data_IF_647463501207
#
_entry.id   IF_647463501207
#
_cell.length_a   1.000
_cell.length_b   1.000
_cell.length_c   1.000
_cell.angle_alpha   90.00
_cell.angle_beta   90.00
_cell.angle_gamma   90.00
#
_symmetry.space_group_name_H-M   'P 1'
#
loop_
_entity.id
_entity.type
_entity.pdbx_description
1 polymer ?
#
# COMPACT_ATOMS: atom_id res chain seq x y z
N UNK A 1 -11.06 -6.13 -23.41
CA UNK A 1 -10.32 -5.93 -22.22
C UNK A 1 -10.83 -4.52 -22.11
N UNK A 2 -11.31 -4.71 -20.67
CA UNK A 2 -11.95 -2.68 -20.49
C UNK A 2 -10.29 -2.07 -19.87
N UNK A 3 -10.46 -0.72 -20.57
CA UNK A 3 -9.76 0.02 -20.16
C UNK A 3 -9.79 0.69 -18.52
N UNK A 4 -8.76 0.91 -17.94
CA UNK A 4 -8.37 1.42 -16.21
C UNK A 4 -9.79 1.85 -15.88
N UNK A 5 -10.36 2.91 -16.99
CA UNK A 5 -11.69 3.60 -16.27
C UNK A 5 -12.77 2.71 -16.63
N UNK A 6 -13.04 1.96 -17.03
CA UNK A 6 -14.38 1.12 -17.33
C UNK A 6 -14.48 0.06 -16.36
N UNK A 7 -12.85 -0.49 -15.62
CA UNK A 7 -12.70 -1.35 -14.36
C UNK A 7 -13.50 -0.41 -13.30
N UNK A 8 -13.09 1.21 -12.93
CA UNK A 8 -13.18 1.54 -12.11
C UNK A 8 -14.87 1.91 -11.88
N UNK A 9 -15.49 2.30 -13.14
CA UNK A 9 -16.99 2.56 -13.35
C UNK A 9 -17.97 1.18 -13.04
N UNK A 10 -17.56 0.15 -13.69
CA UNK A 10 -17.90 -1.12 -12.96
C UNK A 10 -17.55 -1.58 -11.26
N UNK A 11 -16.96 -1.22 -10.94
CA UNK A 11 -16.73 -0.75 -9.62
C UNK A 11 -17.41 -0.16 -8.64
N UNK A 12 -17.97 0.82 -9.14
CA UNK A 12 -18.56 2.09 -8.85
C UNK A 12 -19.75 2.19 -8.79
N UNK A 13 -20.15 1.09 -10.19
CA UNK A 13 -21.68 0.78 -10.34
C UNK A 13 -22.32 0.05 -9.33
N UNK A 14 -21.62 -1.05 -9.24
CA UNK A 14 -21.32 -2.30 -8.38
C UNK A 14 -21.32 -1.89 -6.71
N UNK A 15 -20.69 -1.02 -6.39
CA UNK A 15 -20.90 -0.05 -5.09
C UNK A 15 -21.92 0.68 -4.80
N UNK A 16 -22.71 0.91 -5.46
CA UNK A 16 -23.89 1.93 -5.55
C UNK A 16 -25.01 1.16 -6.24
N UNK A 17 -25.07 0.20 -6.96
CA UNK A 17 -26.54 -0.63 -7.72
C UNK A 17 -26.63 -1.89 -6.92
N UNK A 18 -25.30 -2.48 -6.51
CA UNK A 18 -25.87 -3.98 -5.92
C UNK A 18 -26.69 -3.99 -4.55
N UNK A 19 -27.49 -4.69 -4.85
CA UNK A 19 -28.75 -5.18 -4.31
C UNK A 19 -28.57 -5.29 -2.68
N UNK A 20 -27.31 -5.22 -2.37
CA UNK A 20 -26.36 -5.79 -0.86
C UNK A 20 -25.61 -4.68 -0.23
N UNK A 21 -25.39 -3.91 -0.92
CA UNK A 21 -24.81 -2.35 -1.19
C UNK A 21 -25.34 -1.24 -0.62
N UNK A 22 -26.05 -0.61 0.38
CA UNK A 22 -26.16 0.41 0.84
C UNK A 22 -25.40 1.57 1.05
N UNK A 23 -24.96 2.09 0.11
CA UNK A 23 -23.73 3.36 0.00
C UNK A 23 -24.17 4.05 -0.82
N UNK A 24 -23.57 5.36 -0.63
CA UNK A 24 -24.46 6.85 -1.34
C UNK A 24 -23.39 6.53 -2.23
N UNK A 25 -23.33 7.58 -3.46
CA UNK A 25 -22.78 7.50 -4.32
C UNK A 25 -20.86 8.87 -3.90
N UNK A 26 -21.67 9.57 -3.20
CA UNK A 26 -20.18 9.99 -2.34
C UNK A 26 -19.49 9.09 -1.52
N UNK A 27 -20.21 8.02 -0.75
CA UNK A 27 -18.93 7.21 -0.03
C UNK A 27 -18.52 5.84 -0.70
N UNK A 28 -18.84 5.75 -1.53
CA UNK A 28 -18.62 5.29 -2.91
C UNK A 28 -17.23 5.66 -3.37
N UNK A 29 -17.78 6.76 -4.37
CA UNK A 29 -16.31 7.73 -4.77
C UNK A 29 -15.70 7.77 -3.16
N UNK A 30 -15.46 8.33 -1.89
CA UNK A 30 -14.81 8.35 -0.78
C UNK A 30 -14.38 6.82 -0.97
N UNK A 31 -14.69 6.03 -0.23
CA UNK A 31 -13.85 4.47 -0.74
C UNK A 31 -12.85 4.08 -1.74
N UNK A 32 -13.33 4.68 -2.72
CA UNK A 32 -12.50 4.24 -4.03
C UNK A 32 -11.29 5.21 -4.21
N UNK A 33 -11.45 6.61 -4.03
CA UNK A 33 -10.73 7.69 -3.64
C UNK A 33 -10.38 8.72 -2.94
N UNK A 34 -9.77 7.79 -1.76
CA UNK A 34 -9.64 8.30 -0.55
C UNK A 34 -9.25 9.69 -0.20
N UNK A 35 -9.46 10.58 0.29
CA UNK A 35 -7.98 11.50 0.64
C UNK A 35 -6.99 11.72 1.67
N UNK A 36 -5.99 12.15 1.58
CA UNK A 36 -4.74 11.87 2.44
C UNK A 36 -5.34 12.36 3.73
N UNK A 37 -5.72 10.95 4.50
CA UNK A 37 -5.87 10.97 6.10
C UNK A 37 -4.66 10.76 6.86
N UNK A 38 -3.93 9.85 6.95
CA UNK A 38 -3.44 9.09 7.49
C UNK A 38 -2.42 9.94 8.98
N UNK A 39 -1.99 10.81 7.80
CA UNK A 39 -0.52 11.91 8.69
C UNK A 39 -1.48 13.52 8.99
N UNK A 40 -2.99 13.37 8.66
CA UNK A 40 -3.71 14.51 8.91
C UNK A 40 -4.50 15.15 10.08
N UNK A 41 -3.54 15.74 10.82
CA UNK A 41 -4.05 16.02 12.66
C UNK A 41 -5.09 16.95 12.44
N UNK A 42 -5.25 17.79 11.83
CA UNK A 42 -6.78 18.16 11.78
C UNK A 42 -7.96 18.38 11.39
N UNK A 43 -7.97 16.68 11.21
CA UNK A 43 -9.22 15.86 10.25
C UNK A 43 -10.15 15.54 11.43
N UNK A 44 -11.35 15.72 11.55
CA UNK A 44 -12.18 14.97 12.63
C UNK A 44 -12.22 13.72 12.69
N UNK A 45 -12.12 13.21 13.67
CA UNK A 45 -12.51 11.96 14.29
C UNK A 45 -13.09 10.51 13.83
N UNK A 46 -14.55 11.08 13.51
CA UNK A 46 -15.41 10.41 12.73
C UNK A 46 -15.17 10.23 11.49
N UNK A 47 -14.25 11.54 10.64
CA UNK A 47 -13.74 11.57 9.63
C UNK A 47 -12.31 10.10 9.12
N UNK A 48 -12.03 10.50 10.08
CA UNK A 48 -10.34 9.53 10.16
C UNK A 48 -10.82 8.01 10.21
N UNK A 49 -11.96 7.74 11.13
CA UNK A 49 -12.44 6.40 11.83
C UNK A 49 -13.44 6.01 10.42
N UNK A 50 -13.88 6.51 9.54
CA UNK A 50 -14.43 5.95 8.39
C UNK A 50 -13.61 5.72 7.37
N UNK A 51 -12.51 6.83 7.44
CA UNK A 51 -11.30 6.04 6.30
C UNK A 51 -10.85 4.69 6.83
N UNK A 52 -10.25 4.95 8.08
CA UNK A 52 -9.59 3.57 8.79
C UNK A 52 -10.38 2.14 8.42
N UNK A 53 -11.71 2.71 8.40
CA UNK A 53 -12.51 1.01 8.16
C UNK A 53 -12.36 1.05 6.71
N UNK A 54 -12.83 1.82 5.75
CA UNK A 54 -12.89 1.62 4.83
C UNK A 54 -11.82 1.35 3.70
N UNK A 55 -10.53 1.65 4.28
CA UNK A 55 -9.19 1.34 4.41
C UNK A 55 -9.09 -0.49 4.33
N UNK A 56 -9.82 -0.96 5.06
CA UNK A 56 -9.36 -2.67 5.81
C UNK A 56 -10.63 -3.07 4.07
N UNK A 57 -10.88 -2.40 3.84
CA UNK A 57 -12.33 -3.42 2.71
C UNK A 57 -11.68 -2.91 1.40
N UNK A 58 -11.44 -1.91 0.64
CA UNK A 58 -11.03 -1.40 -0.33
C UNK A 58 -9.34 -0.64 -0.23
N UNK A 59 -8.88 -0.85 -1.59
CA UNK A 59 -7.75 -0.60 -1.59
C UNK A 59 -7.71 0.70 -2.79
N UNK A 60 -7.21 2.22 -1.69
CA UNK A 60 -7.55 2.98 -2.61
C UNK A 60 -6.98 3.21 -4.40
N UNK A 61 -7.76 3.35 -5.11
CA UNK A 61 -8.13 3.57 -6.68
C UNK A 61 -6.88 4.60 -7.26
N UNK A 62 -5.68 4.47 -6.97
CA UNK A 62 -4.75 5.60 -6.63
C UNK A 62 -4.05 5.81 -8.36
N UNK A 63 -3.74 7.12 -8.76
CA UNK A 63 -2.83 7.51 -9.67
C UNK A 63 -3.78 8.87 -10.66
N UNK A 64 -3.16 9.26 -11.47
CA UNK A 64 -4.03 11.05 -11.75
C UNK A 64 -5.15 11.33 -12.12
N UNK A 65 -5.82 11.49 -12.29
CA UNK A 65 -7.60 11.61 -12.09
C UNK A 65 -8.25 12.69 -11.25
N UNK A 66 -9.08 12.74 -12.54
CA UNK A 66 -10.20 13.86 -12.34
C UNK A 66 -11.73 12.93 -12.75
N UNK A 67 -12.40 12.42 -11.63
CA UNK A 67 -13.41 11.53 -12.09
C UNK A 67 -14.74 12.50 -11.82
N UNK A 68 -15.52 13.03 -13.00
CA UNK A 68 -17.22 13.09 -12.78
C UNK A 68 -17.70 11.63 -12.92
N UNK A 69 -18.96 11.93 -11.98
CA UNK A 69 -20.10 11.03 -11.58
C UNK A 69 -21.05 11.23 -11.44
N UNK A 70 -22.04 10.57 -11.91
CA UNK A 70 -23.72 10.94 -11.76
C UNK A 70 -24.26 9.53 -11.56
N UNK A 71 -25.22 9.81 -10.70
CA UNK A 71 -26.77 8.75 -11.15
C UNK A 71 -28.14 9.21 -11.33
N UNK A 72 -28.05 9.96 -12.12
CA UNK A 72 -28.99 10.88 -12.97
C UNK A 72 -29.81 11.70 -12.02
N UNK A 73 -29.51 11.58 -10.81
CA UNK A 73 -29.88 12.46 -9.73
C UNK A 73 -28.94 13.56 -9.44
N UNK A 74 -27.71 13.09 -8.99
CA UNK A 74 -26.83 13.44 -8.25
C UNK A 74 -25.73 14.10 -9.11
N UNK A 75 -24.81 15.35 -9.48
CA UNK A 75 -23.88 15.10 -10.33
C UNK A 75 -22.85 15.59 -9.70
N UNK A 76 -21.52 14.81 -9.88
CA UNK A 76 -20.02 15.51 -8.70
C UNK A 76 -19.00 15.42 -9.64
N UNK A 77 -17.69 15.30 -9.25
CA UNK A 77 -16.54 15.74 -9.62
C UNK A 77 -15.82 15.45 -8.58
N UNK A 78 -14.47 14.21 -8.04
CA UNK A 78 -13.08 14.23 -7.40
C UNK A 78 -12.04 14.63 -8.37
N UNK A 79 -11.12 14.87 -7.87
CA UNK A 79 -10.05 14.44 -7.96
C UNK A 79 -9.24 13.25 -7.11
N UNK A 80 -7.98 12.77 -7.56
CA UNK A 80 -7.16 12.22 -6.99
C UNK A 80 -6.79 12.49 -5.72
N UNK A 81 -6.26 12.12 -4.82
CA UNK A 81 -5.57 12.17 -3.63
C UNK A 81 -4.83 13.37 -3.48
N UNK A 82 -3.41 13.66 -4.73
CA UNK A 82 -2.28 14.42 -4.85
C UNK A 82 -2.74 15.75 -5.62
N UNK A 83 -4.10 15.67 -6.37
CA UNK A 83 -4.53 16.68 -6.96
C UNK A 83 -3.91 16.97 -8.76
N UNK A 84 -3.36 15.51 -9.17
CA UNK A 84 -2.21 15.83 -10.14
C UNK A 84 -3.41 16.43 -11.30
N UNK A 85 -4.65 15.88 -12.11
CA UNK A 85 -5.37 16.59 -12.94
C UNK A 85 -5.99 18.29 -12.36
N UNK A 86 -5.75 18.76 -13.44
CA UNK A 86 -6.36 20.11 -13.01
C UNK A 86 -8.34 20.38 -13.43
N UNK A 87 -8.94 20.70 -12.49
CA UNK A 87 -10.69 21.06 -12.66
C UNK A 87 -10.66 22.37 -11.58
N UNK A 88 -11.68 22.61 -12.46
CA UNK A 88 -11.99 24.43 -12.21
C UNK A 88 -13.50 24.71 -12.23
N UNK A 89 -14.57 24.96 -11.64
CA UNK A 89 -15.61 25.01 -11.66
C UNK A 89 -16.01 26.30 -11.38
N UNK A 90 -17.43 26.72 -12.68
CA UNK A 90 -17.92 28.46 -12.70
C UNK A 90 -19.48 28.10 -12.35
N UNK A 91 -19.79 28.76 -11.37
CA UNK A 91 -21.40 28.33 -10.60
C UNK A 91 -21.89 30.23 -11.53
N UNK A 92 -22.88 30.09 -11.96
CA UNK A 92 -23.15 31.21 -12.73
C UNK A 92 -24.41 31.97 -11.86
N UNK A 93 -25.25 33.27 -11.88
CA UNK A 93 -26.17 34.30 -11.29
C UNK A 93 -27.34 33.64 -11.83
N UNK A 94 -27.67 32.68 -12.96
CA UNK A 94 -28.78 31.89 -12.93
C UNK A 94 -28.69 30.07 -12.61
N UNK A 95 -27.97 30.20 -11.77
CA UNK A 95 -27.55 28.70 -11.39
C UNK A 95 -27.12 27.40 -12.07
N UNK A 96 -26.42 28.00 -13.14
CA UNK A 96 -25.96 26.76 -13.71
C UNK A 96 -24.86 26.65 -13.55
N UNK A 97 -24.13 25.35 -13.42
CA UNK A 97 -22.77 25.04 -13.13
C UNK A 97 -21.91 24.22 -14.03
N UNK A 98 -20.65 24.52 -14.48
CA UNK A 98 -20.18 24.35 -15.17
C UNK A 98 -18.48 24.03 -14.90
N UNK A 99 -18.68 22.61 -14.87
CA UNK A 99 -17.11 21.99 -14.37
C UNK A 99 -16.13 21.91 -15.80
N UNK A 100 -14.93 21.95 -15.95
CA UNK A 100 -13.98 21.78 -16.83
C UNK A 100 -12.44 21.17 -15.98
N UNK A 101 -11.58 21.16 -16.93
CA UNK A 101 -10.15 20.49 -16.60
C UNK A 101 -9.35 22.23 -17.16
N UNK A 102 -9.87 22.83 -18.22
CA UNK A 102 -9.50 24.15 -18.39
C UNK A 102 -10.47 25.43 -18.02
N UNK A 103 -9.87 26.50 -18.03
CA UNK A 103 -10.50 27.78 -18.46
C UNK A 103 -11.14 28.35 -19.90
N UNK A 104 -12.37 29.14 -19.91
CA UNK A 104 -12.68 28.98 -21.23
C UNK A 104 -13.15 28.67 -21.91
N UNK A 105 -13.07 26.97 -21.88
CA UNK A 105 -14.04 25.96 -22.79
C UNK A 105 -15.08 26.52 -23.41
N UNK A 106 -16.12 26.76 -22.74
CA UNK A 106 -17.22 27.65 -22.73
C UNK A 106 -17.49 29.16 -23.80
N UNK A 107 -17.85 28.73 -24.79
CA UNK A 107 -17.63 29.94 -25.94
C UNK A 107 -18.98 30.68 -25.14
N UNK A 108 -19.06 32.52 -25.07
CA UNK A 108 -20.20 33.08 -24.86
C UNK A 108 -20.40 33.13 -23.78
N UNK A 109 -19.85 32.28 -22.50
CA UNK A 109 -20.04 32.76 -21.07
C UNK A 109 -19.38 34.65 -20.75
N UNK A 110 -20.08 35.41 -20.29
CA UNK A 110 -19.93 36.55 -19.97
C UNK A 110 -19.47 36.62 -18.79
N UNK A 111 -18.55 37.11 -18.10
CA UNK A 111 -17.96 37.46 -16.19
C UNK A 111 -18.84 37.78 -15.44
N UNK A 112 -19.71 39.10 -16.34
CA UNK A 112 -21.10 39.40 -15.33
C UNK A 112 -21.70 38.43 -14.80
N UNK A 113 -21.89 37.73 -15.49
CA UNK A 113 -22.75 36.35 -15.22
C UNK A 113 -22.38 35.28 -14.18
N UNK A 114 -21.22 35.23 -14.06
CA UNK A 114 -20.18 34.29 -13.06
C UNK A 114 -20.23 34.84 -11.85
N UNK A 115 -21.59 33.64 -10.99
CA UNK A 115 -21.31 34.56 -9.29
C UNK A 115 -20.15 34.22 -8.66
N UNK A 116 -20.06 33.14 -8.86
CA UNK A 116 -18.79 32.15 -8.04
C UNK A 116 -17.42 31.50 -8.90
N UNK A 117 -16.18 31.66 -8.83
CA UNK A 117 -15.12 31.02 -9.85
C UNK A 117 -14.42 29.97 -8.29
N UNK A 118 -14.39 28.84 -8.93
CA UNK A 118 -13.55 27.65 -8.13
C UNK A 118 -12.49 26.40 -8.82
N UNK A 119 -11.96 26.42 -8.08
CA UNK A 119 -10.69 25.43 -8.21
C UNK A 119 -11.01 24.13 -7.46
N UNK A 120 -11.12 22.81 -8.47
CA UNK A 120 -11.31 21.56 -6.92
C UNK A 120 -10.13 21.16 -6.37
N UNK A 121 -10.12 21.32 -5.49
CA UNK A 121 -8.70 20.61 -4.85
C UNK A 121 -8.47 19.29 -4.06
N UNK A 122 -7.06 18.44 -4.08
CA UNK A 122 -6.67 17.66 -3.58
C UNK A 122 -7.69 16.96 -2.90
N UNK A 123 -8.57 15.73 -2.83
CA UNK A 123 -9.22 14.97 -1.64
C UNK A 123 -10.66 15.93 -1.52
N UNK A 124 -11.46 17.23 -2.34
CA UNK A 124 -12.14 17.39 -2.28
C UNK A 124 -13.15 17.04 -3.74
N UNK A 125 -14.50 16.78 -2.69
CA UNK A 125 -15.19 16.44 -3.38
C UNK A 125 -16.18 18.03 -4.30
N UNK A 126 -16.45 18.10 -5.78
CA UNK A 126 -17.96 18.84 -6.07
C UNK A 126 -19.18 17.99 -6.17
N UNK A 127 -20.10 18.52 -5.46
CA UNK A 127 -21.17 17.54 -5.85
C UNK A 127 -22.44 18.65 -6.04
N UNK A 128 -23.45 18.18 -6.64
CA UNK A 128 -24.78 18.92 -7.25
C UNK A 128 -25.92 18.04 -6.66
N UNK A 129 -26.63 17.97 -6.12
CA UNK A 129 -27.78 17.38 -6.16
C UNK A 129 -29.42 18.13 -6.21
N UNK A 130 -30.07 17.74 -7.41
CA UNK A 130 -30.61 18.08 -8.07
C UNK A 130 -32.18 18.09 -7.84
N UNK A 131 -32.45 16.98 -6.53
CA UNK A 131 -33.93 16.40 -5.44
C UNK A 131 -34.16 17.97 -4.59
N UNK A 132 -32.77 18.32 -4.54
CA UNK A 132 -32.23 19.62 -3.51
C UNK A 132 -32.30 20.70 -4.24
N UNK A 133 -31.78 20.79 -5.37
CA UNK A 133 -31.50 22.04 -6.25
C UNK A 133 -30.44 22.72 -6.08
N UNK A 134 -29.27 22.15 -5.70
CA UNK A 134 -28.28 23.06 -5.23
C UNK A 134 -26.94 22.58 -5.01
N UNK A 135 -26.09 22.87 -5.20
CA UNK A 135 -24.68 22.64 -4.61
C UNK A 135 -24.32 22.25 -2.96
N UNK A 136 -24.06 21.14 -2.48
CA UNK A 136 -23.91 20.62 -1.77
C UNK A 136 -22.14 20.64 -1.51
N UNK A 137 -21.75 21.05 -0.31
CA UNK A 137 -20.50 21.31 0.11
C UNK A 137 -19.84 20.06 0.65
N UNK A 138 -18.50 19.93 0.41
CA UNK A 138 -17.32 19.11 0.61
C UNK A 138 -17.57 18.64 2.01
N UNK A 139 -17.25 19.66 3.20
CA UNK A 139 -17.49 19.52 4.85
C UNK A 139 -19.27 19.07 4.85
N UNK A 140 -20.02 19.14 4.02
CA UNK A 140 -21.48 18.53 4.45
C UNK A 140 -21.29 16.99 3.86
N UNK A 141 -20.67 16.67 3.09
CA UNK A 141 -20.60 15.62 2.33
C UNK A 141 -20.17 14.54 3.28
N UNK A 142 -19.01 14.74 3.82
CA UNK A 142 -18.15 14.26 4.47
C UNK A 142 -18.47 14.07 5.74
N UNK A 143 -18.87 14.84 6.50
CA UNK A 143 -19.73 14.82 7.72
C UNK A 143 -21.06 13.70 8.03
N UNK A 144 -22.15 14.02 6.48
CA UNK A 144 -22.92 13.00 5.96
C UNK A 144 -22.78 11.61 6.26
N UNK A 145 -21.12 11.33 5.65
CA UNK A 145 -20.69 10.05 5.28
C UNK A 145 -19.80 9.18 6.05
N UNK A 146 -19.40 10.18 7.25
CA UNK A 146 -18.74 9.57 8.52
C UNK A 146 -19.39 9.73 9.70
N UNK A 147 -20.60 10.28 9.40
CA UNK A 147 -21.66 9.83 10.74
C UNK A 147 -22.89 9.06 10.24
N UNK A 148 -22.73 8.87 8.86
CA UNK A 148 -23.83 7.12 8.47
C UNK A 148 -23.90 6.22 9.25
N UNK A 149 -22.65 5.58 10.05
CA UNK A 149 -22.61 4.63 10.53
C UNK A 149 -21.32 4.27 11.64
N UNK A 150 -21.51 3.76 12.61
CA UNK A 150 -20.74 3.60 13.88
C UNK A 150 -19.18 3.40 13.84
N UNK A 151 -18.55 4.21 12.86
CA UNK A 151 -17.09 3.76 12.25
C UNK A 151 -15.66 3.81 12.93
N UNK A 152 -15.98 5.29 14.42
CA UNK A 152 -15.31 4.68 15.69
C UNK A 152 -15.41 3.63 16.60
N UNK A 153 -16.64 3.13 16.14
CA UNK A 153 -16.68 1.64 17.47
C UNK A 153 -16.33 0.68 16.67
N UNK A 154 -16.50 0.43 14.96
CA UNK A 154 -15.69 -0.54 14.97
C UNK A 154 -14.56 -0.83 14.35
N UNK A 155 -13.45 0.64 14.21
CA UNK A 155 -12.20 0.98 14.63
C UNK A 155 -11.59 0.46 15.62
N UNK A 156 -12.34 0.86 16.94
CA UNK A 156 -12.25 0.20 18.42
C UNK A 156 -11.45 -1.22 18.33
N UNK A 157 -12.39 -2.14 17.40
CA UNK A 157 -11.86 -3.07 16.98
C UNK A 157 -10.97 -4.25 16.47
N UNK A 158 -10.31 -2.97 16.38
CA UNK A 158 -8.55 -3.60 15.22
C UNK A 158 -7.84 -3.51 15.98
N UNK A 159 -7.72 -4.99 16.21
CA UNK A 159 -6.28 -5.01 16.82
C UNK A 159 -4.91 -4.66 15.67
N UNK A 160 -4.32 -3.75 16.43
CA UNK A 160 -3.15 -3.39 15.99
C UNK A 160 -1.89 -3.98 16.88
N UNK A 161 -1.33 -4.99 15.35
CA UNK A 161 -0.19 -5.70 16.09
C UNK A 161 1.05 -4.90 16.77
N UNK A 162 1.19 -3.85 16.37
CA UNK A 162 1.92 -2.93 17.05
C UNK A 162 1.71 -2.96 18.99
N UNK A 163 0.52 -2.96 18.97
CA UNK A 163 -0.05 -3.08 20.69
C UNK A 163 0.03 -4.15 21.25
N UNK A 164 0.49 -5.31 20.77
CA UNK A 164 0.10 -6.24 21.64
C UNK A 164 1.51 -6.52 22.13
N UNK A 165 0.91 -7.12 23.56
CA UNK A 165 2.05 -7.12 24.28
C UNK A 165 3.64 -7.87 23.37
N UNK A 166 4.46 -7.68 23.68
CA UNK A 166 5.63 -8.20 23.36
C UNK A 166 5.91 -8.23 21.70
N UNK A 167 5.65 -7.48 20.84
CA UNK A 167 5.49 -6.58 19.57
C UNK A 167 5.98 -5.45 19.71
N UNK A 168 6.39 -4.63 20.48
CA UNK A 168 6.76 -3.20 20.50
C UNK A 168 7.73 -3.41 20.56
N UNK A 169 8.98 -2.50 20.13
CA UNK A 169 10.45 -3.28 20.11
C UNK A 169 10.93 -2.45 21.93
N UNK A 170 10.29 -1.69 21.87
CA UNK A 170 10.69 -0.84 23.47
C UNK A 170 10.02 -2.02 24.50
N UNK A 171 9.35 -2.59 24.33
CA UNK A 171 8.58 -3.54 25.45
C UNK A 171 8.99 -5.50 24.86
N UNK A 172 9.66 -5.31 24.18
CA UNK A 172 10.31 -6.46 24.14
C UNK A 172 11.60 -6.46 24.57
N UNK A 173 11.47 -6.86 25.76
CA UNK A 173 12.74 -7.41 26.92
C UNK A 173 14.05 -7.83 25.70
N UNK A 174 14.63 -7.34 25.59
CA UNK A 174 16.10 -7.67 24.88
C UNK A 174 15.94 -9.60 24.77
N UNK A 175 15.40 -10.34 23.84
CA UNK A 175 14.87 -11.41 24.26
C UNK A 175 15.81 -12.38 24.74
N UNK A 176 16.21 -12.84 26.08
CA UNK A 176 16.93 -13.51 26.48
C UNK A 176 17.64 -14.34 25.57
N UNK A 177 18.61 -14.54 25.21
CA UNK A 177 18.78 -14.90 24.26
C UNK A 177 18.65 -16.78 24.19
N UNK A 178 17.48 -17.46 23.60
CA UNK A 178 16.46 -17.75 23.89
C UNK A 178 16.77 -19.40 24.15
N UNK A 179 18.43 -19.82 23.81
CA UNK A 179 18.78 -20.97 23.65
C UNK A 179 18.23 -21.41 22.07
N UNK A 180 18.52 -19.89 21.27
CA UNK A 180 18.03 -20.20 20.26
C UNK A 180 19.77 -19.91 19.67
N UNK A 181 20.54 -21.06 19.64
CA UNK A 181 22.28 -21.20 19.20
C UNK A 181 21.90 -20.35 18.02
N UNK A 182 22.26 -19.62 17.86
CA UNK A 182 23.07 -19.36 16.14
C UNK A 182 23.69 -20.14 15.53
N UNK A 183 23.03 -21.00 14.63
CA UNK A 183 22.75 -22.43 14.29
C UNK A 183 24.53 -22.84 13.64
N UNK A 184 25.24 -23.75 14.15
CA UNK A 184 26.50 -23.93 14.48
C UNK A 184 27.27 -23.31 12.92
N UNK A 185 26.77 -23.79 11.72
CA UNK A 185 27.46 -23.76 10.21
C UNK A 185 26.51 -22.15 9.82
N UNK A 186 26.69 -20.80 10.29
CA UNK A 186 25.96 -20.15 10.10
C UNK A 186 26.47 -19.50 8.85
N UNK A 187 28.06 -19.81 8.56
CA UNK A 187 28.42 -19.14 7.18
C UNK A 187 28.03 -19.88 5.85
N UNK A 188 27.30 -21.48 6.26
CA UNK A 188 27.21 -22.25 5.35
C UNK A 188 25.47 -21.92 5.03
N UNK A 189 24.55 -21.39 5.86
CA UNK A 189 23.27 -20.75 5.91
C UNK A 189 23.80 -19.17 5.31
N UNK A 190 24.89 -18.07 5.26
CA UNK A 190 24.65 -17.25 4.59
C UNK A 190 24.74 -17.34 3.10
N UNK A 191 25.78 -18.34 2.55
CA UNK A 191 26.01 -18.97 1.25
C UNK A 191 25.06 -19.49 0.81
N UNK A 192 24.20 -20.40 1.18
CA UNK A 192 22.81 -20.92 0.85
C UNK A 192 21.53 -20.03 0.51
N UNK A 193 21.49 -18.56 0.90
CA UNK A 193 20.96 -17.52 0.86
C UNK A 193 21.83 -16.67 0.01
N UNK A 194 22.57 -16.86 -0.89
CA UNK A 194 23.27 -15.48 -1.73
C UNK A 194 23.72 -14.44 -0.08
N UNK A 195 24.03 -14.52 0.79
CA UNK A 195 24.47 -13.69 1.60
C UNK A 195 26.11 -13.54 1.39
N UNK A 196 26.59 -12.89 0.41
CA UNK A 196 28.79 -12.16 0.00
C UNK A 196 28.40 -11.60 1.02
N UNK A 197 29.73 -11.34 1.52
CA UNK A 197 30.73 -10.52 2.29
C UNK A 197 30.14 -8.81 1.83
N UNK A 198 29.93 -8.70 0.43
CA UNK A 198 30.25 -7.52 -0.21
C UNK A 198 28.11 -7.01 -0.20
N UNK A 199 27.12 -8.08 0.05
CA UNK A 199 25.81 -8.20 0.15
C UNK A 199 26.00 -7.55 1.76
N UNK A 200 26.32 -8.04 2.42
CA UNK A 200 26.60 -8.16 3.89
C UNK A 200 27.15 -6.48 4.13
N UNK A 201 28.19 -5.95 3.76
CA UNK A 201 29.05 -4.95 4.01
C UNK A 201 28.72 -3.62 3.33
N UNK A 202 27.80 -3.80 2.41
CA UNK A 202 27.68 -2.84 1.36
C UNK A 202 25.96 -2.53 1.43
N UNK A 203 25.15 -2.90 1.85
CA UNK A 203 23.66 -3.79 2.36
C UNK A 203 23.08 -3.48 3.46
N UNK A 204 23.59 -4.28 4.19
CA UNK A 204 22.98 -4.95 5.52
C UNK A 204 23.64 -3.45 6.71
N UNK A 205 24.75 -3.49 6.47
CA UNK A 205 25.78 -2.52 7.68
C UNK A 205 24.94 -1.09 7.35
N UNK A 206 24.89 -0.49 6.20
CA UNK A 206 23.97 1.04 6.12
C UNK A 206 22.86 0.96 6.85
N UNK A 207 22.15 -0.52 6.44
CA UNK A 207 20.66 -0.53 6.51
C UNK A 207 20.50 -0.69 8.29
N UNK A 208 21.41 -1.33 8.62
CA UNK A 208 21.58 -1.44 10.82
C UNK A 208 21.92 -0.57 11.33
N UNK A 209 22.65 0.59 10.50
CA UNK A 209 23.95 1.53 11.38
C UNK A 209 22.87 3.03 10.87
N UNK A 210 22.82 3.26 9.74
CA UNK A 210 22.17 4.50 9.27
C UNK A 210 20.69 4.64 8.74
N UNK A 211 19.68 3.63 8.57
CA UNK A 211 19.09 3.49 8.92
C UNK A 211 17.97 3.71 7.56
N UNK A 212 19.21 3.40 6.72
CA UNK A 212 19.28 4.13 5.29
C UNK A 212 19.23 3.10 4.16
N UNK A 213 18.53 2.36 2.92
CA UNK A 213 19.23 1.49 1.97
C UNK A 213 20.87 2.37 1.25
N UNK A 214 21.61 1.61 0.92
CA UNK A 214 22.82 1.76 0.50
C UNK A 214 22.94 2.78 -0.71
N UNK A 215 23.97 3.71 -0.52
CA UNK A 215 24.14 4.86 -2.23
C UNK A 215 24.99 4.39 -2.47
N UNK A 216 24.60 3.81 -3.87
CA UNK A 216 25.62 3.47 -4.84
C UNK A 216 25.59 4.35 -6.02
N UNK A 217 26.48 4.25 -6.75
CA UNK A 217 26.88 5.31 -8.13
C UNK A 217 27.19 4.43 -9.20
N UNK A 218 27.26 5.18 -10.49
CA UNK A 218 27.63 4.01 -11.89
C UNK A 218 26.05 3.50 -12.38
N UNK A 219 26.07 2.65 -13.53
CA UNK A 219 24.95 1.62 -13.64
C UNK A 219 25.45 0.75 -13.50
N UNK A 220 24.16 -0.59 -13.59
CA UNK A 220 24.72 -1.65 -12.84
C UNK A 220 25.03 -2.70 -14.46
N UNK A 221 26.54 -2.93 -14.63
CA UNK A 221 27.01 -3.82 -15.49
C UNK A 221 26.79 -4.36 -14.89
N UNK A 222 26.19 -5.45 -14.20
CA UNK A 222 26.03 -7.17 -13.77
C UNK A 222 25.32 -7.54 -15.62
N UNK A 223 25.01 -8.37 -15.86
CA UNK A 223 24.21 -9.15 -16.85
C UNK A 223 22.83 -9.97 -16.02
N UNK A 224 22.05 -9.46 -16.91
CA UNK A 224 20.45 -9.80 -16.18
C UNK A 224 20.37 -11.39 -15.59
N UNK A 225 19.80 -11.41 -14.57
CA UNK A 225 19.84 -12.80 -14.22
C UNK A 225 19.37 -13.87 -15.29
N UNK A 226 18.98 -14.06 -16.23
CA UNK A 226 19.07 -15.04 -17.20
C UNK A 226 20.36 -15.01 -17.45
N UNK A 227 21.22 -14.18 -17.64
CA UNK A 227 22.10 -14.08 -18.78
C UNK A 227 23.51 -14.43 -17.45
N UNK A 228 23.62 -14.42 -16.27
CA UNK A 228 24.23 -14.50 -15.35
C UNK A 228 25.19 -15.79 -15.34
N UNK A 229 26.22 -16.13 -15.12
CA UNK A 229 26.99 -16.87 -15.05
C UNK A 229 26.74 -17.70 -13.79
N UNK A 230 26.44 -16.65 -12.61
CA UNK A 230 26.13 -17.30 -10.84
C UNK A 230 25.05 -17.35 -10.52
N UNK A 231 24.86 -18.11 -9.60
CA UNK A 231 22.86 -18.51 -9.15
C UNK A 231 22.43 -17.02 -8.51
N UNK A 232 21.55 -16.36 -9.20
CA UNK A 232 20.68 -15.62 -8.85
C UNK A 232 19.16 -15.89 -8.07
N UNK A 233 18.99 -14.96 -7.30
CA UNK A 233 17.79 -15.10 -6.55
C UNK A 233 16.59 -15.21 -7.57
N UNK A 234 15.48 -15.77 -7.38
CA UNK A 234 14.32 -15.50 -8.43
C UNK A 234 13.59 -14.15 -8.29
N UNK A 235 13.70 -13.24 -7.32
CA UNK A 235 12.95 -11.58 -7.16
C UNK A 235 14.25 -10.86 -8.26
N UNK A 236 15.68 -11.49 -8.98
CA UNK A 236 16.05 -10.32 -9.39
C UNK A 236 15.28 -10.71 -11.00
N UNK A 237 14.74 -11.39 -11.44
CA UNK A 237 14.17 -12.13 -12.15
C UNK A 237 12.62 -11.32 -13.12
N UNK A 238 12.11 -11.06 -11.31
CA UNK A 238 10.95 -10.54 -11.70
C UNK A 238 10.81 -9.05 -11.59
N UNK A 239 9.46 -8.14 -11.83
CA UNK A 239 9.32 -6.79 -11.88
C UNK A 239 8.07 -6.22 -11.15
N UNK A 240 7.35 -5.80 -10.83
CA UNK A 240 6.45 -5.45 -9.84
C UNK A 240 5.44 -5.48 -10.61
N UNK A 241 4.12 -6.23 -9.78
CA UNK A 241 3.06 -6.16 -9.74
C UNK A 241 2.16 -6.43 -8.46
N UNK A 242 0.50 -6.31 -8.26
CA UNK A 242 0.66 -6.45 -6.68
C UNK A 242 -1.21 -6.96 -6.97
N UNK A 243 -1.40 -7.65 -5.75
CA UNK A 243 -3.01 -7.94 -5.73
C UNK A 243 -2.97 -8.63 -3.97
N UNK A 244 -4.00 -8.04 -3.27
CA UNK A 244 -4.20 -8.47 -1.75
C UNK A 244 -5.42 -9.16 -1.31
N UNK A 245 -5.54 -9.33 -0.23
CA UNK A 245 -6.86 -9.55 0.75
C UNK A 245 -6.69 -11.33 1.09
N UNK A 246 -6.83 -12.26 1.81
CA UNK A 246 -7.47 -12.16 3.42
C UNK A 246 -8.48 -12.78 4.05
N UNK A 247 -8.50 -13.64 5.27
CA UNK A 247 -7.89 -13.72 6.19
C UNK A 247 -7.86 -15.55 6.61
N UNK A 248 -6.69 -16.46 6.58
CA UNK A 248 -6.61 -17.40 7.21
C UNK A 248 -4.99 -17.28 7.31
N UNK A 249 -4.29 -17.62 8.02
CA UNK A 249 -3.01 -17.31 8.39
C UNK A 249 -1.88 -18.37 8.03
N UNK A 250 -0.92 -18.18 6.59
CA UNK A 250 -0.48 -19.31 6.33
C UNK A 250 0.95 -18.46 6.45
N UNK A 251 2.01 -19.16 7.22
CA UNK A 251 3.41 -19.13 7.29
C UNK A 251 3.70 -20.13 6.36
N UNK A 252 4.67 -19.33 5.39
CA UNK A 252 6.22 -19.93 4.50
C UNK A 252 6.97 -19.92 5.45
N UNK A 253 8.05 -20.64 6.47
CA UNK A 253 8.82 -20.99 6.99
C UNK A 253 10.20 -21.59 5.93
N UNK A 254 11.52 -20.85 5.81
CA UNK A 254 12.02 -22.05 5.10
C UNK A 254 13.81 -22.51 6.10
N UNK A 255 13.37 -21.58 7.73
CA UNK A 255 14.34 -22.31 8.99
C UNK A 255 14.93 -23.46 8.89
N UNK A 256 13.77 -24.44 8.32
CA UNK A 256 14.28 -25.87 8.21
C UNK A 256 14.79 -26.30 6.94
N UNK A 257 15.21 -25.33 6.91
CA UNK A 257 16.47 -25.43 5.31
C UNK A 257 18.08 -26.61 5.98
N UNK A 258 18.74 -27.16 5.06
CA UNK A 258 20.05 -28.14 5.74
C UNK A 258 20.04 -29.00 4.27
N UNK A 259 21.24 -29.90 5.39
CA UNK A 259 21.75 -30.38 3.89
C UNK A 259 21.02 -31.40 2.96
N UNK A 260 19.90 -32.16 3.63
CA UNK A 260 18.65 -33.03 3.06
C UNK A 260 17.53 -32.48 2.65
N UNK A 261 17.25 -31.05 2.80
CA UNK A 261 16.73 -29.84 2.17
C UNK A 261 16.45 -28.96 2.25
N UNK A 262 16.82 -28.33 0.77
CA UNK A 262 16.87 -27.00 -0.31
C UNK A 262 15.78 -26.24 0.15
N UNK A 263 16.09 -25.15 1.01
CA UNK A 263 14.97 -24.04 0.55
C UNK A 263 14.07 -23.64 -0.94
N UNK A 264 13.00 -23.77 -0.50
CA UNK A 264 12.22 -23.33 -1.89
C UNK A 264 12.11 -21.91 -1.63
N UNK A 265 13.05 -20.73 -3.17
CA UNK A 265 13.07 -19.53 -2.81
C UNK A 265 11.48 -18.87 -2.23
N UNK A 266 11.71 -18.23 -1.94
CA UNK A 266 10.28 -17.27 -0.92
C UNK A 266 9.13 -16.76 -1.65
N UNK A 267 9.59 -16.05 -2.22
CA UNK A 267 9.13 -15.07 -3.79
C UNK A 267 8.66 -16.41 -4.87
N UNK A 268 8.76 -17.25 -5.23
CA UNK A 268 8.55 -18.44 -5.99
C UNK A 268 7.47 -19.68 -5.25
N UNK A 269 7.47 -19.81 -3.62
CA UNK A 269 6.68 -19.94 -2.97
C UNK A 269 5.24 -19.21 -2.91
N UNK A 270 5.56 -18.19 -2.42
CA UNK A 270 4.31 -16.71 -2.05
C UNK A 270 3.76 -17.11 -3.70
N UNK A 271 4.59 -16.62 -4.78
CA UNK A 271 3.88 -15.82 -5.98
C UNK A 271 2.84 -17.70 -6.69
N UNK A 272 3.80 -18.38 -6.29
CA UNK A 272 2.60 -19.88 -6.63
C UNK A 272 1.44 -20.00 -6.06
N UNK A 273 1.31 -19.81 -4.17
CA UNK A 273 0.33 -20.00 -3.96
C UNK A 273 -0.52 -18.78 -3.81
N UNK A 274 -0.44 -18.15 -3.98
CA UNK A 274 -1.22 -16.42 -4.22
C UNK A 274 -1.96 -16.56 -5.43
N UNK A 275 -1.12 -17.38 -6.06
CA UNK A 275 -2.09 -17.14 -8.30
C UNK A 275 -2.54 -18.56 -7.99
N UNK A 276 -2.44 -19.59 -6.59
CA UNK A 276 -3.28 -20.96 -6.92
C UNK A 276 -4.84 -20.61 -5.82
N UNK A 277 -4.56 -19.35 -4.68
CA UNK A 277 -5.74 -19.14 -4.03
C UNK A 277 -6.26 -18.01 -4.81
N UNK A 278 -5.53 -17.36 -5.94
CA UNK A 278 -6.52 -16.64 -6.58
C UNK A 278 -8.08 -17.50 -7.75
N UNK A 279 -6.94 -18.66 -8.37
CA UNK A 279 -7.86 -18.92 -8.86
C UNK A 279 -8.99 -20.42 -8.48
N UNK A 280 -8.97 -20.74 -7.11
CA UNK A 280 -9.70 -21.57 -6.30
C UNK A 280 -10.33 -20.29 -5.70
N UNK A 281 -10.39 -19.24 -5.81
CA UNK A 281 -11.70 -18.25 -4.65
C UNK A 281 -11.17 -18.10 -3.35
N UNK A 282 -9.95 -18.26 -3.27
CA UNK A 282 -9.50 -18.40 -1.81
C UNK A 282 -8.67 -17.74 -1.17
N UNK A 283 -7.91 -16.71 -2.02
CA UNK A 283 -7.35 -15.30 -1.71
C UNK A 283 -8.00 -14.76 -0.85
N UNK A 284 -9.64 -14.14 -1.18
CA UNK A 284 -10.06 -13.81 -0.14
C UNK A 284 -10.45 -14.64 1.30
N UNK A 285 -10.13 -15.19 1.88
CA UNK A 285 -9.70 -16.14 2.51
C UNK A 285 -8.62 -16.68 3.12
N UNK A 286 -7.39 -16.12 2.64
CA UNK A 286 -5.98 -16.36 2.76
C UNK A 286 -5.23 -15.39 3.37
N UNK A 287 -4.33 -15.18 4.43
CA UNK A 287 -3.50 -14.28 4.62
C UNK A 287 -2.03 -14.75 4.07
N UNK A 288 -1.50 -14.64 3.40
CA UNK A 288 0.47 -14.42 3.16
C UNK A 288 1.64 -14.18 4.16
N UNK A 289 2.35 -15.14 4.60
CA UNK A 289 3.52 -14.34 5.19
C UNK A 289 4.50 -15.16 5.36
N UNK A 290 5.50 -14.45 4.81
CA UNK A 290 6.77 -14.86 4.21
C UNK A 290 8.28 -15.03 5.73
N UNK A 291 8.52 -16.25 6.15
CA UNK A 291 9.64 -16.27 6.97
C UNK A 291 10.60 -16.83 6.21
N UNK A 292 11.37 -16.33 6.13
CA UNK A 292 12.62 -16.34 4.80
C UNK A 292 13.51 -15.83 4.97
N UNK A 293 14.78 -16.92 4.19
CA UNK A 293 15.94 -16.74 4.01
C UNK A 293 16.52 -15.85 3.15
N UNK A 294 15.72 -15.76 2.48
CA UNK A 294 16.01 -14.68 0.95
C UNK A 294 15.82 -13.67 0.81
N UNK A 295 15.44 -13.10 1.93
CA UNK A 295 15.05 -11.64 1.63
C UNK A 295 16.37 -10.43 2.51
N UNK A 296 16.78 -9.98 1.89
CA UNK A 296 17.60 -8.87 2.63
C UNK A 296 17.82 -7.62 1.91
N UNK A 297 17.68 -7.07 0.81
CA UNK A 297 17.55 -5.94 0.20
C UNK A 297 15.50 -5.20 -0.04
N UNK A 298 15.55 -3.90 -0.35
CA UNK A 298 13.99 -3.51 -0.68
C UNK A 298 13.30 -4.29 -1.70
N UNK A 299 14.11 -4.15 -2.74
CA UNK A 299 13.73 -5.04 -3.76
C UNK A 299 13.10 -6.16 -3.53
N UNK A 300 13.54 -7.25 -2.27
CA UNK A 300 13.10 -8.47 -2.07
C UNK A 300 11.77 -8.27 -1.28
N UNK A 301 11.64 -7.11 -0.07
CA UNK A 301 10.50 -7.11 0.39
C UNK A 301 9.38 -6.54 -0.75
N UNK A 302 9.63 -5.79 -1.81
CA UNK A 302 8.48 -5.19 -2.50
C UNK A 302 8.49 -6.14 -3.23
N UNK A 303 9.73 -7.42 -4.05
CA UNK A 303 8.88 -8.30 -4.89
C UNK A 303 7.55 -9.54 -4.24
N UNK A 304 8.31 -9.91 -2.86
CA UNK A 304 7.59 -10.92 -2.30
C UNK A 304 6.19 -10.03 -1.94
N UNK A 305 5.61 -8.65 -1.19
CA UNK A 305 4.41 -7.82 -1.07
C UNK A 305 3.56 -8.07 -2.45
N UNK A 306 4.77 -7.57 -3.29
CA UNK A 306 3.51 -7.44 -4.72
C UNK A 306 2.87 -8.85 -5.37
N UNK A 307 4.04 -9.83 -5.47
CA UNK A 307 3.72 -11.49 -5.77
C UNK A 307 2.68 -12.25 -4.87
N UNK A 308 2.20 -11.52 -3.52
CA UNK A 308 0.77 -11.28 -2.93
C UNK A 308 1.26 -11.76 -0.85
N UNK A 309 2.50 -11.86 -0.85
CA UNK A 309 2.56 -11.26 1.03
C UNK A 309 2.01 -10.37 1.35
N UNK A 310 1.44 -10.89 2.64
CA UNK A 310 0.60 -9.68 3.49
C UNK A 310 1.87 -9.10 4.45
N UNK A 311 2.72 -9.82 4.92
CA UNK A 311 4.00 -9.76 5.51
C UNK A 311 4.81 -10.50 5.77
N UNK A 312 6.39 -10.34 5.89
CA UNK A 312 7.98 -10.60 5.09
C UNK A 312 8.32 -10.57 7.03
N UNK A 313 9.26 -12.08 7.02
CA UNK A 313 10.02 -12.23 8.44
C UNK A 313 11.44 -12.20 7.74
N UNK A 314 12.81 -11.32 7.91
CA UNK A 314 13.87 -11.58 6.85
C UNK A 314 14.61 -12.27 8.02
N UNK A 315 14.27 -13.39 8.89
CA UNK A 315 15.00 -14.01 10.20
C UNK A 315 16.44 -13.76 9.55
N UNK A 316 17.28 -14.39 8.46
CA UNK A 316 18.47 -14.42 8.24
C UNK A 316 19.01 -13.16 8.26
N UNK A 317 18.84 -12.17 7.27
CA UNK A 317 19.08 -10.79 7.65
C UNK A 317 19.33 -10.35 9.47
N UNK A 318 18.34 -10.39 10.16
CA UNK A 318 18.64 -10.18 11.95
C UNK A 318 19.90 -11.30 12.11
N UNK A 319 19.63 -12.36 11.68
CA UNK A 319 20.91 -13.74 12.26
C UNK A 319 22.43 -12.97 11.44
N UNK A 320 22.51 -12.70 9.87
CA UNK A 320 23.08 -11.74 9.71
C UNK A 320 23.78 -10.56 10.72
N UNK A 321 23.13 -9.72 10.83
CA UNK A 321 23.42 -8.66 11.64
C UNK A 321 24.01 -8.67 12.90
N UNK A 322 23.45 -9.90 13.68
CA UNK A 322 23.39 -10.48 15.11
C UNK A 322 25.08 -11.09 14.72
N UNK A 323 24.98 -11.90 13.78
CA UNK A 323 26.37 -12.57 13.37
C UNK A 323 27.32 -11.54 13.71
N UNK A 324 27.57 -10.79 12.58
CA UNK A 324 28.65 -9.56 12.24
C UNK A 324 28.47 -8.57 13.79
N UNK A 325 27.49 -8.63 14.72
CA UNK A 325 27.91 -7.37 15.52
C UNK A 325 28.31 -8.39 16.73
N UNK A 326 28.22 -10.03 16.74
CA UNK A 326 28.81 -10.72 17.43
C UNK A 326 31.00 -10.74 17.48
N UNK A 327 30.83 -10.81 16.13
CA UNK A 327 32.31 -10.63 15.92
C UNK A 327 33.15 -9.16 15.43
N UNK A 328 32.08 -7.69 16.17
CA UNK A 328 32.62 -6.67 16.64
C UNK A 328 32.54 -5.91 15.02
N UNK A 329 31.92 -6.65 14.09
CA UNK A 329 32.28 -5.89 12.85
C UNK A 329 31.47 -4.51 12.53
N UNK A 330 30.36 -4.63 13.28
CA UNK A 330 29.63 -3.45 13.12
C UNK A 330 30.44 -2.53 14.01
N UNK A 331 30.67 -2.57 14.92
CA UNK A 331 31.48 -2.05 15.60
C UNK A 331 32.89 -0.90 15.06
N UNK A 332 33.55 -2.45 14.37
CA UNK A 332 35.12 -1.70 13.60
C UNK A 332 34.45 -1.14 12.20
N UNK A 333 33.27 -0.77 11.84
CA UNK A 333 32.50 -0.51 10.07
C UNK A 333 32.32 1.11 11.45
N UNK A 334 31.45 1.05 12.30
CA UNK A 334 30.96 2.43 13.30
C UNK A 334 31.75 3.43 13.47
N UNK A 335 33.20 3.09 13.46
CA UNK A 335 34.63 4.09 13.98
C UNK A 335 34.94 4.79 12.81
N UNK A 336 35.11 3.62 11.63
CA UNK A 336 35.44 4.85 10.15
C UNK A 336 34.69 5.91 9.91
N UNK A 337 33.20 5.48 9.96
CA UNK A 337 32.24 6.49 9.40
C UNK A 337 32.20 7.58 10.54
#
# INVERSE_FOLDING_TARGET
MMGTTGNFDAALELLTKASSCDRSLPEAMMMMIPEAWQSNATMPESKKAMYQYNACMMEPWDGPAMVAFTNGKTVGASLDRNGLRPSRYYITTDDHVMLSSEVGVIEGLVEADVATKHRLEPGKMFFVDFDQGRVISDQEIKATVSGSRPYGDWVQHMVHFQNVRGTSLNDAKPAKNNGAMMPTDMPRRLNLYGFTTETMEMLLVPMGLEYKEALGSMGNDAPLAVLSEQPKLPNEYFKQLFAQVRQAVLVFSDQAAGPDRFPIPSLLVIGAVHQHLLRTQQRTSVALFAECGDAKEVHDFATLLGFGADGVCPYMAYHALAHMNNEGLLEAIAKKT
#
